data_IF_902565837143
#
_entry.id   IF_902565837143
#
_cell.length_a   1.000
_cell.length_b   1.000
_cell.length_c   1.000
_cell.angle_alpha   90.00
_cell.angle_beta   90.00
_cell.angle_gamma   90.00
#
_symmetry.space_group_name_H-M   'P 1'
#
loop_
_entity.id
_entity.type
_entity.pdbx_description
1 polymer ?
#
# COMPACT_ATOMS: atom_id res chain seq x y z
N UNK A 1 5.96 -1.47 24.62
CA UNK A 1 5.02 -2.38 24.63
C UNK A 1 4.61 -2.54 23.03
N UNK A 2 5.68 -3.04 22.34
CA UNK A 2 5.19 -2.67 20.65
C UNK A 2 3.59 -3.92 20.50
N UNK A 3 3.03 -3.56 20.39
CA UNK A 3 1.53 -4.53 19.92
C UNK A 3 1.88 -4.80 18.32
N UNK A 4 2.30 -5.80 18.05
CA UNK A 4 2.32 -6.59 16.77
C UNK A 4 1.04 -6.47 16.05
N UNK A 5 0.47 -5.50 15.37
CA UNK A 5 -0.61 -5.57 14.63
C UNK A 5 -0.57 -6.86 13.81
N UNK A 6 -1.43 -8.10 14.09
CA UNK A 6 -1.48 -9.24 13.21
C UNK A 6 -2.35 -8.97 11.80
N UNK A 7 -1.57 -8.02 11.18
CA UNK A 7 -2.09 -7.37 9.66
C UNK A 7 -2.93 -8.69 8.70
N UNK A 8 -4.20 -8.57 8.73
CA UNK A 8 -5.04 -9.90 8.19
C UNK A 8 -4.83 -9.19 6.69
N UNK A 9 -4.92 -10.13 5.46
CA UNK A 9 -4.43 -9.34 4.14
C UNK A 9 -6.22 -9.00 4.02
N UNK A 10 -6.13 -7.34 3.44
CA UNK A 10 -7.09 -6.66 3.08
C UNK A 10 -7.06 -6.91 1.95
N UNK A 11 -8.15 -7.67 1.43
CA UNK A 11 -8.63 -7.08 -0.18
C UNK A 11 -9.01 -6.02 -0.25
N UNK A 12 -8.62 -5.22 -1.27
CA UNK A 12 -9.10 -4.02 -1.75
C UNK A 12 -10.11 -4.07 -3.27
N UNK A 13 -11.35 -3.71 -3.60
CA UNK A 13 -11.83 -4.57 -4.75
C UNK A 13 -11.56 -2.51 -5.61
N UNK A 14 -11.24 -2.63 -6.65
CA UNK A 14 -10.80 -1.24 -7.22
C UNK A 14 -11.04 -1.48 -8.94
N UNK A 15 -11.44 -0.21 -9.64
CA UNK A 15 -11.54 -0.35 -11.04
C UNK A 15 -10.17 -0.70 -11.60
N UNK A 16 -10.36 -1.57 -12.92
CA UNK A 16 -8.86 -2.11 -13.08
C UNK A 16 -8.11 -0.80 -13.43
N UNK A 17 -8.62 -0.16 -14.14
CA UNK A 17 -7.63 1.37 -14.58
C UNK A 17 -6.93 1.83 -12.88
N UNK A 18 -7.79 1.86 -12.02
CA UNK A 18 -6.85 2.11 -10.92
C UNK A 18 -5.64 1.20 -10.54
N UNK A 19 -5.96 -0.07 -10.33
CA UNK A 19 -5.08 -1.36 -10.17
C UNK A 19 -3.67 -0.88 -11.00
N UNK A 20 -3.97 -0.76 -12.49
CA UNK A 20 -3.23 -0.39 -13.20
C UNK A 20 -1.85 0.52 -13.38
N UNK A 21 -2.48 1.57 -12.85
CA UNK A 21 -1.90 3.06 -12.02
C UNK A 21 -0.84 3.09 -10.84
N UNK A 22 -1.72 2.33 -9.63
CA UNK A 22 -0.98 1.99 -8.56
C UNK A 22 0.30 1.04 -8.82
N UNK A 23 -0.08 -0.06 -9.80
CA UNK A 23 0.84 -0.50 -10.12
C UNK A 23 2.05 -0.19 -11.23
N UNK A 24 1.99 0.93 -12.22
CA UNK A 24 3.08 1.82 -12.18
C UNK A 24 3.98 2.29 -11.77
N UNK A 25 3.11 2.61 -10.70
CA UNK A 25 3.50 3.85 -9.82
C UNK A 25 4.64 3.27 -9.10
N UNK A 26 3.92 2.03 -8.39
CA UNK A 26 4.91 0.86 -7.63
C UNK A 26 6.28 0.95 -8.15
N UNK A 27 6.10 0.21 -9.01
CA UNK A 27 7.45 -0.41 -10.03
C UNK A 27 8.49 0.90 -10.21
N UNK A 28 7.69 1.99 -11.00
CA UNK A 28 8.38 3.31 -10.85
C UNK A 28 9.61 3.72 -9.96
N UNK A 29 8.82 3.52 -8.69
CA UNK A 29 9.64 3.44 -7.29
C UNK A 29 10.03 2.42 -6.77
N UNK A 30 10.13 1.24 -8.06
CA UNK A 30 11.25 -0.07 -7.35
C UNK A 30 10.56 -0.78 -5.68
N UNK A 31 8.91 -0.37 -5.86
CA UNK A 31 8.66 -1.30 -4.37
C UNK A 31 7.26 -2.53 -5.16
N UNK A 32 7.32 -4.02 -4.19
CA UNK A 32 6.20 -4.22 -4.68
C UNK A 32 4.91 -3.59 -4.32
N UNK A 33 3.87 -4.06 -4.55
CA UNK A 33 2.65 -2.76 -4.42
C UNK A 33 2.11 -3.28 -3.37
N UNK A 34 2.20 -4.14 -2.12
CA UNK A 34 1.80 -3.73 -0.50
C UNK A 34 2.67 -2.98 0.21
N UNK A 35 4.33 -2.70 -0.23
CA UNK A 35 5.06 -1.68 0.40
C UNK A 35 4.55 -0.28 -0.35
N UNK A 36 4.26 -0.33 -1.17
CA UNK A 36 3.85 1.11 -2.39
C UNK A 36 2.50 1.42 -1.24
N UNK A 37 1.40 0.06 -1.08
CA UNK A 37 0.04 0.76 -0.65
C UNK A 37 0.33 1.18 1.11
N UNK A 38 1.47 0.33 1.82
CA UNK A 38 1.80 0.91 3.19
C UNK A 38 2.60 2.58 3.06
N UNK A 39 3.33 2.53 2.41
CA UNK A 39 3.75 3.60 2.43
C UNK A 39 2.92 5.08 2.40
N UNK A 40 2.10 4.77 1.34
CA UNK A 40 0.61 5.96 1.04
C UNK A 40 -0.26 6.24 2.14
N UNK A 41 -0.50 4.60 2.75
CA UNK A 41 -1.03 4.80 4.14
C UNK A 41 -0.24 5.22 5.59
N UNK A 42 1.00 5.19 5.43
CA UNK A 42 1.76 5.81 6.47
C UNK A 42 1.87 7.16 6.30
N UNK A 43 2.23 7.77 5.03
CA UNK A 43 1.94 9.29 4.62
C UNK A 43 0.45 9.59 5.50
N UNK A 44 -0.15 9.27 4.83
CA UNK A 44 -1.46 9.30 4.78
C UNK A 44 -1.95 9.70 6.50
N UNK A 45 -1.50 8.69 7.28
CA UNK A 45 -2.04 8.73 8.72
C UNK A 45 -0.84 9.45 9.21
N UNK A 46 0.00 10.14 8.47
CA UNK A 46 1.42 10.89 9.52
C UNK A 46 2.13 10.18 10.44
N UNK A 47 2.01 9.03 9.99
CA UNK A 47 3.20 8.15 10.46
C UNK A 47 4.68 8.15 10.07
N UNK A 48 5.14 9.57 9.65
CA UNK A 48 6.21 9.84 9.08
C UNK A 48 7.73 9.25 10.35
#
# INVERSE_FOLDING_TARGET
MHRTIHCTPIKFHAPQKLVDAIHEEAARQGMNLSEFMRSIAREKVGLN
#
